data_IF_036871505096
#
_entry.id   IF_036871505096
#
_cell.length_a   1.000
_cell.length_b   1.000
_cell.length_c   1.000
_cell.angle_alpha   90.00
_cell.angle_beta   90.00
_cell.angle_gamma   90.00
#
_symmetry.space_group_name_H-M   'P 1'
#
loop_
_entity.id
_entity.type
_entity.pdbx_description
1 polymer ?
#
# COMPACT_ATOMS: atom_id res chain seq x y z
N UNK A 1 -29.49 -11.12 -10.27
CA UNK A 1 -28.72 -11.52 -10.71
C UNK A 1 -28.04 -9.66 -11.29
N UNK A 2 -27.59 -9.16 -10.62
CA UNK A 2 -26.42 -8.22 -10.57
C UNK A 2 -24.83 -8.28 -10.31
N UNK A 3 -24.69 -9.17 -11.20
CA UNK A 3 -22.81 -9.34 -11.34
C UNK A 3 -22.20 -8.15 -11.99
N UNK A 4 -21.85 -7.31 -10.53
CA UNK A 4 -21.20 -5.39 -10.86
C UNK A 4 -20.19 -5.94 -12.14
N UNK A 5 -20.41 -5.86 -13.69
CA UNK A 5 -19.60 -6.25 -14.17
C UNK A 5 -17.94 -5.60 -14.34
N UNK A 6 -17.80 -4.67 -13.23
CA UNK A 6 -17.17 -3.27 -13.30
C UNK A 6 -15.55 -4.45 -13.44
N UNK A 7 -14.96 -4.42 -14.55
CA UNK A 7 -13.58 -5.19 -14.60
C UNK A 7 -12.43 -4.08 -14.09
N UNK A 8 -12.46 -2.47 -14.44
CA UNK A 8 -11.69 -1.91 -14.12
C UNK A 8 -12.76 -0.61 -13.73
N UNK A 9 -11.98 0.18 -13.10
CA UNK A 9 -12.37 1.36 -12.04
C UNK A 9 -12.02 2.36 -12.19
N UNK A 10 -12.14 3.37 -12.98
CA UNK A 10 -11.61 4.62 -13.05
C UNK A 10 -12.19 6.18 -12.27
N UNK A 11 -10.91 6.81 -11.96
CA UNK A 11 -11.20 7.71 -10.56
C UNK A 11 -10.10 9.13 -10.82
N UNK A 12 -10.56 10.44 -10.96
CA UNK A 12 -9.71 10.93 -11.19
C UNK A 12 -9.20 12.27 -9.79
N UNK A 13 -8.54 12.64 -9.48
CA UNK A 13 -8.34 13.39 -8.14
C UNK A 13 -7.40 14.82 -8.80
N UNK A 14 -7.72 15.86 -8.27
CA UNK A 14 -7.23 17.13 -7.84
C UNK A 14 -5.81 17.34 -6.72
N UNK A 15 -4.51 17.40 -7.32
CA UNK A 15 -3.56 17.02 -6.08
C UNK A 15 -3.61 18.28 -4.91
N UNK A 16 -4.23 18.58 -3.93
CA UNK A 16 -4.14 19.62 -2.74
C UNK A 16 -2.93 19.91 -2.11
N UNK A 17 -3.28 21.09 -1.78
CA UNK A 17 -1.79 21.41 -0.70
C UNK A 17 -1.79 20.20 0.30
N UNK A 18 -1.94 19.99 1.27
CA UNK A 18 -1.82 19.13 1.72
C UNK A 18 -0.95 17.40 1.54
N UNK A 19 -1.44 16.95 0.80
CA UNK A 19 -0.61 15.73 -0.13
C UNK A 19 0.69 16.57 -0.49
N UNK A 20 1.36 17.52 -0.51
CA UNK A 20 2.47 17.53 -1.13
C UNK A 20 3.45 18.11 0.12
N UNK A 21 4.79 17.15 -0.62
CA UNK A 21 6.06 17.81 0.81
C UNK A 21 6.64 18.75 0.89
N UNK A 22 7.72 19.06 1.44
CA UNK A 22 8.23 20.37 1.16
C UNK A 22 8.78 20.88 -0.25
N UNK A 23 9.19 19.64 -1.00
CA UNK A 23 9.54 20.81 -2.70
C UNK A 23 8.14 21.00 -3.97
N UNK A 24 6.90 20.95 -2.86
CA UNK A 24 5.50 20.92 -3.71
C UNK A 24 5.65 20.06 -4.37
N UNK A 25 6.21 19.13 -4.39
CA UNK A 25 5.75 17.69 -4.74
C UNK A 25 4.77 16.51 -4.32
N UNK A 26 3.82 16.08 -4.53
CA UNK A 26 2.91 14.96 -3.87
C UNK A 26 3.96 13.93 -3.15
N UNK A 27 3.66 13.34 -1.88
CA UNK A 27 4.29 12.75 -1.05
C UNK A 27 3.74 11.45 -2.13
N UNK A 28 5.10 10.56 -1.66
CA UNK A 28 4.26 8.90 -2.05
C UNK A 28 3.27 8.86 -1.31
N UNK A 29 3.21 8.26 -0.20
CA UNK A 29 2.29 8.02 0.54
C UNK A 29 1.15 8.63 0.49
N UNK A 30 0.62 9.90 -0.37
CA UNK A 30 -0.62 10.33 -0.80
C UNK A 30 -1.29 9.69 -1.88
N UNK A 31 -0.23 8.83 -2.96
CA UNK A 31 -0.42 8.20 -3.95
C UNK A 31 -1.47 6.85 -3.80
N UNK A 32 -0.33 6.24 -2.09
CA UNK A 32 -0.97 5.11 -1.83
C UNK A 32 -2.73 5.37 -1.12
N UNK A 33 -2.88 6.81 -0.51
CA UNK A 33 -4.00 7.13 -0.33
C UNK A 33 -5.07 7.19 -1.51
N UNK A 34 -4.52 7.72 -2.32
CA UNK A 34 -5.58 7.65 -3.51
C UNK A 34 -5.57 6.72 -4.77
N UNK A 35 -4.77 5.45 -4.04
CA UNK A 35 -4.78 3.90 -4.39
C UNK A 35 -6.17 3.32 -3.48
N UNK A 36 -5.84 3.69 -2.50
CA UNK A 36 -6.61 2.80 -1.46
C UNK A 36 -8.48 3.67 -1.44
N UNK A 37 -8.78 4.90 -2.00
CA UNK A 37 -9.77 5.08 -2.21
C UNK A 37 -10.05 5.06 -3.47
N UNK A 38 -9.55 4.77 -4.80
CA UNK A 38 -9.90 4.09 -5.83
C UNK A 38 -10.46 2.73 -5.86
N UNK A 39 -9.95 2.01 -4.42
CA UNK A 39 -10.14 0.68 -4.29
C UNK A 39 -11.11 0.27 -3.76
N UNK A 40 -11.50 1.65 -2.69
CA UNK A 40 -12.80 1.71 -1.87
C UNK A 40 -13.82 2.11 -2.79
N UNK A 41 -13.79 2.85 -4.42
CA UNK A 41 -15.06 3.50 -5.00
C UNK A 41 -15.09 2.22 -5.72
N UNK A 42 -14.28 1.43 -6.08
CA UNK A 42 -14.54 0.48 -7.34
C UNK A 42 -15.37 -0.77 -6.12
N UNK A 43 -14.95 -0.79 -5.42
CA UNK A 43 -16.18 -1.89 -4.65
C UNK A 43 -17.74 -1.47 -4.22
N UNK A 44 -17.74 0.04 -4.08
CA UNK A 44 -18.59 0.84 -3.70
C UNK A 44 -19.59 0.60 -4.97
N UNK A 45 -18.78 0.85 -6.02
CA UNK A 45 -19.54 0.93 -7.58
C UNK A 45 -20.32 -0.56 -7.74
N UNK A 46 -19.69 -1.55 -7.37
CA UNK A 46 -19.97 -3.11 -7.61
C UNK A 46 -20.35 -3.46 -6.44
N UNK A 47 -21.53 -2.61 -5.78
CA UNK A 47 -22.58 -2.61 -4.95
C UNK A 47 -21.81 -4.13 -3.46
N UNK A 48 -20.69 -3.48 -3.42
CA UNK A 48 -19.42 -4.07 -2.03
C UNK A 48 -19.88 -5.12 -2.17
N UNK A 49 -19.13 -5.78 -3.14
CA UNK A 49 -19.61 -7.44 -3.59
C UNK A 49 -18.25 -7.54 -2.92
N UNK A 50 -17.07 -7.06 -3.10
CA UNK A 50 -16.00 -7.54 -2.68
C UNK A 50 -15.81 -6.99 -0.88
N UNK A 51 -16.48 -6.03 -0.11
CA UNK A 51 -17.01 -5.78 1.10
C UNK A 51 -18.03 -6.76 1.61
N UNK A 52 -18.51 -7.64 1.17
CA UNK A 52 -19.63 -9.01 1.68
C UNK A 52 -18.72 -9.92 2.40
N UNK A 53 -17.42 -9.74 2.66
CA UNK A 53 -16.39 -10.80 3.13
C UNK A 53 -17.22 -11.32 4.47
N UNK A 54 -17.57 -10.37 5.07
CA UNK A 54 -18.03 -11.09 6.89
C UNK A 54 -19.08 -11.48 6.80
N UNK A 55 -20.10 -11.30 5.69
CA UNK A 55 -20.98 -12.33 5.55
C UNK A 55 -21.04 -13.91 5.71
N UNK A 56 -19.81 -14.06 5.26
CA UNK A 56 -18.94 -15.45 5.25
C UNK A 56 -18.09 -15.91 6.61
N UNK A 57 -18.42 -14.98 7.94
CA UNK A 57 -17.53 -15.36 8.83
C UNK A 57 -16.08 -14.93 8.16
N UNK A 58 -15.69 -14.28 7.40
CA UNK A 58 -13.85 -13.88 6.94
C UNK A 58 -14.16 -12.39 7.19
N UNK A 59 -12.85 -11.80 6.74
CA UNK A 59 -12.33 -10.75 6.93
C UNK A 59 -10.91 -10.32 5.73
N UNK A 60 -10.58 -9.28 4.93
CA UNK A 60 -9.23 -8.94 4.66
C UNK A 60 -8.34 -8.25 5.41
N UNK A 61 -7.39 -9.19 4.92
CA UNK A 61 -5.94 -8.48 5.64
C UNK A 61 -5.54 -7.81 4.55
N UNK A 62 -4.45 -6.99 4.12
CA UNK A 62 -3.71 -6.51 3.33
C UNK A 62 -2.39 -7.48 3.57
N UNK A 63 -1.74 -8.13 3.10
CA UNK A 63 -0.38 -8.79 2.91
C UNK A 63 0.98 -8.00 2.62
N UNK A 64 0.63 -7.45 1.58
CA UNK A 64 1.52 -6.86 1.11
C UNK A 64 1.36 -5.08 0.09
N UNK A 65 2.08 -4.83 -0.56
CA UNK A 65 2.13 -4.16 -1.88
C UNK A 65 3.58 -3.61 -2.07
N UNK A 66 3.18 -3.28 -3.53
CA UNK A 66 4.46 -3.20 -4.41
C UNK A 66 4.38 -1.82 -5.51
N UNK A 67 4.91 -0.96 -4.86
CA UNK A 67 4.58 0.27 -6.04
C UNK A 67 5.90 0.92 -6.52
N UNK A 68 5.89 0.98 -7.80
CA UNK A 68 6.76 1.60 -8.81
C UNK A 68 6.47 3.50 -9.08
N UNK A 69 6.94 4.44 -8.56
CA UNK A 69 6.90 5.69 -8.64
C UNK A 69 7.96 6.33 -10.11
N UNK A 70 7.56 7.39 -11.06
CA UNK A 70 8.06 7.57 -12.31
C UNK A 70 8.20 9.47 -11.61
N UNK A 71 7.34 9.98 -11.59
CA UNK A 71 7.29 11.58 -11.32
C UNK A 71 5.62 11.83 -10.95
N UNK A 72 5.88 11.83 -9.69
CA UNK A 72 4.70 12.49 -8.63
C UNK A 72 4.22 13.51 -8.80
N UNK A 73 2.77 13.79 -8.92
CA UNK A 73 2.58 15.43 -9.46
C UNK A 73 2.68 16.62 -8.47
N UNK A 74 2.75 17.68 -8.83
CA UNK A 74 2.81 19.10 -8.36
C UNK A 74 1.81 19.20 -7.65
N UNK A 75 1.24 20.22 -6.79
CA UNK A 75 -0.10 20.80 -6.09
C UNK A 75 -0.63 21.43 -7.77
N UNK A 76 -2.01 20.55 -7.54
CA UNK A 76 -2.70 21.38 -8.56
C UNK A 76 -2.76 20.95 -9.63
N UNK A 77 -2.18 19.86 -9.95
CA UNK A 77 -1.99 19.01 -11.19
C UNK A 77 -2.99 17.92 -10.67
N UNK A 78 -3.59 17.31 -12.23
CA UNK A 78 -4.61 15.80 -12.20
C UNK A 78 -3.46 14.98 -12.11
N UNK A 79 -4.18 13.87 -11.46
CA UNK A 79 -4.06 11.82 -11.26
C UNK A 79 -5.40 11.40 -11.76
N UNK A 80 -5.12 10.84 -12.25
CA UNK A 80 -6.47 9.77 -13.09
C UNK A 80 -5.61 8.16 -12.70
N UNK A 81 -6.74 7.53 -11.70
CA UNK A 81 -6.53 6.09 -11.59
C UNK A 81 -7.21 5.64 -11.97
N UNK A 82 -6.77 4.17 -12.55
CA UNK A 82 -7.15 2.70 -12.94
C UNK A 82 -7.09 1.68 -12.15
N UNK A 83 -7.81 0.94 -11.42
CA UNK A 83 -8.29 -0.02 -10.32
C UNK A 83 -8.63 -1.25 -10.77
N UNK A 84 -8.10 -2.36 -10.64
CA UNK A 84 -8.83 -3.91 -10.91
C UNK A 84 -8.50 -4.89 -10.06
N UNK A 85 -9.15 -5.81 -10.23
CA UNK A 85 -8.84 -6.80 -9.17
C UNK A 85 -7.85 -7.63 -10.59
N UNK A 86 -6.27 -8.40 -9.82
CA UNK A 86 -5.81 -9.05 -11.12
C UNK A 86 -5.54 -10.18 -10.55
N UNK A 87 -7.17 -11.14 -10.08
CA UNK A 87 -6.99 -12.07 -10.19
C UNK A 87 -6.56 -12.83 -8.70
N UNK A 88 -6.59 -14.03 -8.55
CA UNK A 88 -6.45 -14.76 -7.55
C UNK A 88 -5.00 -16.05 -7.59
N UNK A 89 -4.54 -15.88 -6.29
CA UNK A 89 -3.74 -17.50 -6.52
C UNK A 89 -4.15 -18.12 -5.26
N UNK A 90 -3.67 -19.14 -4.57
CA UNK A 90 -4.40 -20.00 -4.03
C UNK A 90 -4.08 -19.56 -2.27
N UNK A 91 -3.76 -18.44 -1.87
CA UNK A 91 -4.42 -17.67 -0.77
C UNK A 91 -4.32 -16.44 -0.72
N UNK A 92 -3.86 -15.34 -2.02
CA UNK A 92 -3.73 -14.22 -1.96
C UNK A 92 -4.80 -13.47 -3.20
N UNK A 93 -5.13 -12.68 -2.89
CA UNK A 93 -5.90 -11.75 -3.86
C UNK A 93 -5.17 -10.73 -4.41
N UNK A 94 -5.36 -10.34 -5.65
CA UNK A 94 -4.45 -9.41 -6.68
C UNK A 94 -5.47 -7.96 -6.46
N UNK A 95 -4.83 -6.66 -5.62
CA UNK A 95 -5.25 -5.39 -6.81
C UNK A 95 -3.97 -4.90 -7.55
N UNK A 96 -4.59 -4.39 -8.71
CA UNK A 96 -3.64 -3.16 -9.31
C UNK A 96 -4.18 -2.19 -9.42
N UNK A 97 -2.99 -1.11 -9.62
CA UNK A 97 -3.44 0.42 -10.17
C UNK A 97 -2.01 0.87 -11.03
N UNK A 98 -2.68 1.74 -11.33
CA UNK A 98 -2.18 2.58 -12.51
C UNK A 98 -2.46 3.97 -12.52
N UNK A 99 -1.70 5.16 -11.91
CA UNK A 99 -2.22 6.18 -12.09
C UNK A 99 -1.44 7.21 -12.73
N UNK A 100 -1.78 7.54 -14.12
CA UNK A 100 -1.31 8.61 -14.84
C UNK A 100 -1.74 10.05 -14.87
N UNK A 101 -1.25 11.13 -15.50
CA UNK A 101 -1.14 13.10 -15.44
C UNK A 101 -2.05 12.74 -16.45
N UNK A 102 -2.71 14.07 -16.67
CA UNK A 102 -3.21 14.96 -17.83
C UNK A 102 -2.51 14.81 -19.19
N UNK A 103 -0.91 14.51 -19.30
CA UNK A 103 -0.34 14.13 -20.14
C UNK A 103 -0.28 13.01 -21.15
N UNK A 104 -0.88 11.69 -19.89
CA UNK A 104 -1.06 10.08 -20.10
C UNK A 104 0.39 9.86 -19.92
N UNK A 105 1.32 10.60 -19.08
CA UNK A 105 2.38 9.89 -18.21
C UNK A 105 2.23 9.59 -17.70
N UNK A 106 2.90 7.68 -17.18
CA UNK A 106 2.59 7.39 -15.91
C UNK A 106 3.61 7.95 -14.54
N UNK A 107 2.54 7.81 -13.76
CA UNK A 107 3.41 8.84 -12.59
C UNK A 107 3.65 7.36 -11.74
N UNK A 108 2.51 6.43 -10.91
CA UNK A 108 2.90 5.53 -10.45
C UNK A 108 2.31 4.22 -10.86
N UNK A 109 2.98 2.56 -10.44
CA UNK A 109 2.15 1.22 -10.44
C UNK A 109 1.88 0.80 -9.52
N UNK A 110 1.50 0.16 -9.11
CA UNK A 110 1.35 -0.53 -7.82
C UNK A 110 0.44 -2.27 -7.86
N UNK A 111 0.85 -3.06 -7.75
CA UNK A 111 -0.17 -4.22 -7.33
C UNK A 111 0.08 -4.84 -5.32
N UNK A 112 -1.10 -4.62 -4.49
CA UNK A 112 -1.63 -5.00 -3.63
C UNK A 112 -1.96 -6.45 -3.35
N UNK A 113 -1.47 -7.04 -2.56
CA UNK A 113 -1.75 -8.90 -2.22
C UNK A 113 -2.63 -8.84 -1.12
N UNK A 114 -3.70 -9.38 -0.62
CA UNK A 114 -4.87 -9.58 0.29
C UNK A 114 -5.23 -10.95 0.75
N UNK A 115 -4.89 -11.18 1.88
CA UNK A 115 -5.17 -13.15 2.13
C UNK A 115 -6.77 -12.57 2.80
N UNK A 116 -7.53 -13.72 3.16
CA UNK A 116 -8.80 -13.48 4.12
C UNK A 116 -8.29 -14.59 5.12
N UNK A 117 -8.63 -14.15 6.54
CA UNK A 117 -8.91 -14.74 7.30
C UNK A 117 -10.31 -14.95 8.00
N UNK A 118 -10.06 -16.00 8.40
CA UNK A 118 -11.70 -16.47 9.19
C UNK A 118 -11.36 -16.02 10.93
N UNK A 119 -13.14 -15.26 11.31
CA UNK A 119 -13.20 -14.47 12.19
C UNK A 119 -12.96 -15.50 13.67
N UNK A 120 -13.53 -16.76 13.44
CA UNK A 120 -13.80 -17.21 14.25
C UNK A 120 -11.99 -18.15 14.49
N UNK A 121 -11.26 -18.69 13.76
CA UNK A 121 -10.12 -19.17 14.34
C UNK A 121 -8.79 -18.11 14.41
N UNK A 122 -8.85 -16.96 13.38
CA UNK A 122 -8.03 -15.90 13.12
C UNK A 122 -6.49 -16.69 12.76
N UNK A 123 -7.21 -17.14 11.49
CA UNK A 123 -6.42 -18.03 10.68
C UNK A 123 -6.52 -17.78 9.12
N UNK A 124 -5.38 -17.79 8.38
CA UNK A 124 -5.59 -17.21 6.93
C UNK A 124 -6.13 -18.69 6.05
N UNK A 125 -6.87 -18.19 5.00
CA UNK A 125 -7.78 -19.07 5.37
C UNK A 125 -7.56 -18.87 3.49
N UNK A 126 -7.71 -20.16 2.63
CA UNK A 126 -7.74 -20.34 0.85
C UNK A 126 -8.72 -19.44 0.27
N UNK A 127 -8.01 -18.70 -0.51
CA UNK A 127 -8.62 -18.07 -1.78
C UNK A 127 -10.73 -18.38 -2.15
N UNK A 128 -10.42 -19.83 -2.27
CA UNK A 128 -12.08 -20.39 -2.39
C UNK A 128 -13.15 -19.98 -1.40
N UNK A 129 -12.34 -19.88 0.09
CA UNK A 129 -13.32 -19.50 1.09
C UNK A 129 -14.33 -18.66 0.76
N UNK A 130 -14.04 -17.44 0.10
CA UNK A 130 -14.90 -16.53 -0.35
C UNK A 130 -15.38 -16.97 -1.50
N UNK A 131 -16.91 -17.57 -1.49
CA UNK A 131 -17.51 -17.43 -2.90
C UNK A 131 -17.89 -16.55 -3.56
N UNK A 132 -17.65 -15.31 -3.52
CA UNK A 132 -18.16 -14.30 -4.70
C UNK A 132 -17.17 -14.16 -5.61
N UNK A 133 -18.20 -14.13 -6.84
CA UNK A 133 -17.57 -14.46 -8.01
C UNK A 133 -16.82 -12.71 -7.87
N UNK A 134 -15.69 -12.06 -8.13
CA UNK A 134 -15.08 -10.71 -8.25
C UNK A 134 -15.25 -10.66 -9.90
N UNK A 135 -15.09 -9.99 -10.49
CA UNK A 135 -14.51 -9.85 -12.11
C UNK A 135 -13.49 -9.30 -12.12
N UNK A 136 -12.33 -9.98 -13.11
CA UNK A 136 -10.97 -9.98 -12.80
C UNK A 136 -10.92 -9.45 -14.25
N UNK A 137 -9.13 -8.92 -14.30
CA UNK A 137 -8.94 -8.71 -15.23
C UNK A 137 -7.09 -8.66 -15.40
N UNK A 138 -6.27 -9.47 -16.51
CA UNK A 138 -5.22 -9.99 -16.53
C UNK A 138 -4.45 -8.87 -15.38
N UNK A 139 -3.17 -9.02 -15.06
CA UNK A 139 -2.47 -7.67 -14.37
C UNK A 139 -1.54 -7.05 -15.72
N UNK A 140 -1.32 -8.60 -16.78
CA UNK A 140 0.21 -7.79 -17.87
C UNK A 140 1.30 -7.75 -17.17
N UNK A 141 2.03 -7.64 -18.27
CA UNK A 141 3.60 -7.87 -17.86
C UNK A 141 4.20 -6.88 -16.53
N UNK A 142 3.83 -5.66 -16.90
CA UNK A 142 4.45 -4.60 -15.87
C UNK A 142 3.89 -4.78 -14.47
N UNK A 143 2.85 -4.85 -14.21
CA UNK A 143 2.09 -5.58 -12.91
C UNK A 143 2.61 -6.85 -12.60
N UNK A 144 2.59 -7.99 -13.59
CA UNK A 144 3.12 -8.94 -12.96
C UNK A 144 4.22 -8.73 -12.03
N UNK A 145 5.18 -8.07 -12.26
CA UNK A 145 6.63 -7.55 -12.65
C UNK A 145 6.33 -6.95 -10.19
N UNK A 146 5.49 -6.11 -10.92
CA UNK A 146 5.08 -5.82 -9.36
C UNK A 146 4.17 -6.49 -7.78
N UNK A 147 3.86 -7.89 -8.60
CA UNK A 147 3.43 -8.72 -7.45
C UNK A 147 4.09 -8.55 -6.02
N UNK A 148 3.60 -8.09 -4.83
CA UNK A 148 4.30 -8.36 -3.58
C UNK A 148 4.60 -9.40 -3.42
N UNK A 149 6.29 -9.52 -3.00
CA UNK A 149 7.05 -11.11 -2.83
C UNK A 149 7.46 -11.01 -1.23
N UNK A 150 7.86 -11.82 -0.61
CA UNK A 150 8.04 -12.03 0.75
C UNK A 150 9.60 -11.11 1.10
N UNK A 151 9.65 -10.39 1.79
CA UNK A 151 10.88 -9.73 2.00
C UNK A 151 11.94 -10.62 3.05
N UNK A 152 13.33 -10.51 2.65
CA UNK A 152 14.20 -10.99 3.54
C UNK A 152 13.99 -10.97 4.66
N UNK A 153 14.86 -11.86 5.45
CA UNK A 153 15.01 -11.55 7.10
C UNK A 153 16.13 -9.96 7.23
N UNK A 154 15.33 -9.37 7.89
CA UNK A 154 16.64 -7.67 8.15
C UNK A 154 16.68 -8.52 10.09
N UNK A 155 17.99 -8.17 10.21
CA UNK A 155 18.08 -7.56 11.90
C UNK A 155 17.85 -6.19 12.24
N UNK A 156 17.09 -6.14 13.34
CA UNK A 156 16.15 -4.91 13.25
C UNK A 156 17.39 -4.13 14.34
N UNK A 157 17.67 -3.17 14.11
CA UNK A 157 18.82 -2.53 14.71
C UNK A 157 18.11 -1.45 16.29
N UNK A 158 18.67 -1.92 17.49
CA UNK A 158 18.44 -0.38 18.06
C UNK A 158 18.10 0.62 17.93
N UNK A 159 16.55 0.84 18.42
CA UNK A 159 16.80 2.66 18.60
C UNK A 159 15.79 2.84 17.36
N UNK A 160 15.90 3.80 16.82
CA UNK A 160 14.66 4.49 15.73
C UNK A 160 13.86 5.13 15.99
N UNK A 161 12.90 5.89 15.14
CA UNK A 161 11.85 6.76 15.16
C UNK A 161 10.92 6.58 16.30
N UNK A 162 9.92 7.04 16.97
CA UNK A 162 9.37 6.23 18.39
C UNK A 162 8.36 7.21 17.75
N UNK A 163 6.65 6.42 18.38
CA UNK A 163 5.71 6.64 17.73
C UNK A 163 4.50 6.24 18.76
N UNK A 164 3.56 6.59 19.17
CA UNK A 164 2.06 6.31 19.34
C UNK A 164 1.15 6.02 18.54
N UNK A 165 0.39 4.98 18.12
CA UNK A 165 -1.03 5.10 16.99
C UNK A 165 -2.25 5.36 17.71
N UNK A 166 -2.08 6.74 17.08
CA UNK A 166 -3.53 7.77 18.11
C UNK A 166 -4.71 7.70 17.17
N UNK A 167 -5.81 8.16 17.32
CA UNK A 167 -6.91 7.99 16.83
C UNK A 167 -7.44 8.30 14.85
N UNK A 168 -6.23 9.33 15.15
CA UNK A 168 -6.39 10.00 13.25
C UNK A 168 -5.50 8.78 12.40
N UNK A 169 -4.52 7.61 13.31
CA UNK A 169 -4.02 6.77 12.64
C UNK A 169 -4.85 5.36 11.96
N UNK A 170 -6.05 5.74 12.69
CA UNK A 170 -7.09 4.38 12.40
C UNK A 170 -7.82 4.75 11.14
N UNK A 171 -8.31 3.46 10.81
CA UNK A 171 -9.31 3.55 9.46
C UNK A 171 -10.49 3.16 10.13
N UNK A 172 -11.67 2.77 9.44
CA UNK A 172 -12.87 2.15 9.64
C UNK A 172 -12.78 1.25 10.40
N UNK A 173 -12.17 0.00 9.90
CA UNK A 173 -11.90 -0.50 10.95
C UNK A 173 -11.49 -0.94 12.11
N UNK A 174 -10.96 0.23 12.61
CA UNK A 174 -10.19 0.25 13.75
C UNK A 174 -9.21 -0.31 14.26
N UNK A 175 -8.53 -0.33 13.21
CA UNK A 175 -6.82 -0.55 12.58
C UNK A 175 -5.96 0.48 12.02
N UNK A 176 -4.68 0.42 12.83
CA UNK A 176 -4.03 1.30 11.79
C UNK A 176 -3.95 1.10 10.27
N UNK A 177 -4.33 2.20 9.35
CA UNK A 177 -4.52 2.45 8.24
C UNK A 177 -3.32 1.82 7.36
N UNK A 178 -2.96 0.40 6.87
CA UNK A 178 -2.17 0.26 5.95
C UNK A 178 -0.91 1.72 5.44
N UNK A 179 -1.42 2.60 5.20
CA UNK A 179 -0.63 4.30 4.54
C UNK A 179 0.55 4.23 5.75
N UNK A 180 -0.02 4.46 6.67
CA UNK A 180 0.59 4.84 8.14
C UNK A 180 2.00 4.51 8.20
N UNK A 181 2.12 2.58 7.83
CA UNK A 181 2.99 2.09 7.83
C UNK A 181 3.79 2.63 6.84
N UNK A 182 3.45 2.37 5.53
CA UNK A 182 4.45 3.31 4.71
C UNK A 182 4.75 5.24 4.72
N UNK A 183 4.30 5.62 5.93
CA UNK A 183 4.52 7.29 6.45
C UNK A 183 6.13 6.30 7.76
N UNK A 184 5.34 5.92 8.25
CA UNK A 184 6.49 5.63 9.53
C UNK A 184 7.64 4.77 9.00
N UNK A 185 7.41 4.06 7.59
CA UNK A 185 8.79 3.18 7.22
C UNK A 185 9.80 4.85 6.02
N UNK A 186 8.98 5.74 5.21
CA UNK A 186 9.57 6.69 5.06
C UNK A 186 9.92 7.98 5.59
N UNK A 187 9.36 7.77 6.91
CA UNK A 187 10.21 9.09 7.94
C UNK A 187 11.50 8.16 8.28
N UNK A 188 11.63 7.10 8.38
CA UNK A 188 12.77 6.29 8.79
C UNK A 188 14.10 6.55 8.22
N UNK A 189 14.05 7.22 6.60
CA UNK A 189 15.11 7.88 5.59
C UNK A 189 15.70 8.94 6.17
N UNK A 190 16.85 9.12 6.33
CA UNK A 190 17.47 10.48 6.77
C UNK A 190 16.95 11.68 5.46
N UNK A 191 17.13 12.52 6.34
CA UNK A 191 16.44 13.83 5.28
C UNK A 191 17.22 14.04 4.14
N UNK A 192 19.05 14.05 4.35
CA UNK A 192 19.38 14.47 2.82
C UNK A 192 19.12 12.84 1.75
N UNK A 193 18.37 12.01 1.83
CA UNK A 193 18.05 11.21 0.59
C UNK A 193 16.50 11.99 0.33
N UNK A 194 16.06 12.12 1.46
CA UNK A 194 14.22 12.58 1.12
C UNK A 194 14.82 13.94 0.27
N UNK A 195 15.31 14.80 0.58
CA UNK A 195 15.73 15.88 0.21
C UNK A 195 16.08 15.90 -1.40
N UNK A 196 16.69 14.85 -1.65
CA UNK A 196 18.28 15.09 -2.91
C UNK A 196 17.71 13.88 -3.81
N UNK A 197 16.73 12.82 -3.55
CA UNK A 197 16.29 11.47 -4.38
C UNK A 197 14.94 11.31 -4.26
N UNK A 198 14.39 10.65 -5.39
CA UNK A 198 13.19 10.49 -5.94
C UNK A 198 13.03 9.00 -5.50
N UNK A 199 11.87 8.70 -4.71
CA UNK A 199 11.59 7.52 -4.20
C UNK A 199 11.39 6.52 -5.56
N UNK A 200 11.81 5.69 -6.06
CA UNK A 200 11.33 4.68 -7.26
C UNK A 200 10.29 3.42 -6.97
N UNK A 201 10.90 2.79 -5.78
CA UNK A 201 9.96 1.49 -5.33
C UNK A 201 9.84 1.78 -3.83
N UNK A 202 8.63 1.37 -3.53
CA UNK A 202 8.10 1.09 -2.06
C UNK A 202 7.58 -0.27 -2.24
N UNK A 203 7.88 -1.22 -0.97
CA UNK A 203 7.74 -2.80 -1.15
C UNK A 203 7.43 -2.80 0.42
N UNK A 204 6.25 -3.25 0.88
CA UNK A 204 5.31 -3.04 2.11
C UNK A 204 4.88 -4.68 1.97
N UNK A 205 5.31 -5.18 3.18
CA UNK A 205 4.91 -6.48 4.02
C UNK A 205 4.54 -6.21 5.79
N UNK A 206 3.40 -6.82 5.44
CA UNK A 206 2.31 -6.81 6.54
C UNK A 206 2.61 -7.62 7.20
N UNK A 207 2.78 -7.78 8.83
CA UNK A 207 3.26 -9.07 9.68
C UNK A 207 2.27 -9.03 10.85
N UNK A 208 1.47 -7.73 11.54
CA UNK A 208 0.84 -7.82 12.70
C UNK A 208 0.36 -6.51 12.47
N UNK A 209 -1.20 -6.49 12.76
CA UNK A 209 -1.75 -5.24 12.86
C UNK A 209 -1.20 -4.32 14.27
N UNK A 210 -1.20 -3.19 13.86
CA UNK A 210 -1.17 -2.07 14.97
C UNK A 210 -2.27 -1.05 15.68
N UNK A 211 -2.77 -1.31 17.08
CA UNK A 211 -4.01 -1.09 17.58
C UNK A 211 -3.75 0.83 18.19
N UNK A 212 -4.90 1.06 18.11
CA UNK A 212 -5.33 2.45 19.40
C UNK A 212 -4.16 2.17 20.54
N UNK A 213 -3.73 3.56 20.33
CA UNK A 213 -2.45 3.20 21.96
C UNK A 213 -1.38 2.59 21.97
N UNK A 214 -1.45 1.54 21.11
CA UNK A 214 0.32 0.80 21.19
C UNK A 214 1.28 1.82 20.49
N UNK A 215 2.76 1.22 20.82
CA UNK A 215 3.91 1.98 20.78
C UNK A 215 4.49 1.22 19.58
N UNK A 216 5.18 2.02 19.23
CA UNK A 216 6.19 1.54 17.77
C UNK A 216 7.54 2.11 17.52
N UNK A 217 8.59 1.53 16.97
CA UNK A 217 9.26 2.11 16.50
C UNK A 217 9.72 1.92 15.24
N UNK A 218 10.06 2.83 14.20
CA UNK A 218 10.06 2.29 12.56
C UNK A 218 11.96 2.62 13.11
N UNK A 219 12.50 1.91 11.73
CA UNK A 219 13.94 1.43 11.73
C UNK A 219 14.05 1.69 10.05
N UNK A 220 15.54 2.24 9.66
CA UNK A 220 15.28 1.98 8.38
C UNK A 220 17.18 2.16 8.27
N UNK A 221 17.60 0.88 7.56
CA UNK A 221 19.16 1.08 7.18
C UNK A 221 19.22 0.56 6.02
N UNK A 222 20.39 1.38 5.20
CA UNK A 222 21.02 1.37 4.04
C UNK A 222 21.55 0.15 3.46
N UNK A 223 20.73 -0.16 2.91
CA UNK A 223 21.38 -1.76 2.56
C UNK A 223 22.84 -2.08 1.77
N UNK A 224 22.82 -0.91 0.88
CA UNK A 224 24.02 -0.50 0.08
C UNK A 224 24.31 0.81 -0.18
N UNK A 225 25.08 1.28 -0.91
CA UNK A 225 25.02 2.33 -1.85
C UNK A 225 24.17 2.77 -3.35
N UNK A 226 23.51 2.02 -3.44
CA UNK A 226 22.79 1.70 -4.63
C UNK A 226 21.76 2.78 -4.73
N UNK A 227 21.30 3.26 -3.01
CA UNK A 227 20.00 3.53 -2.56
C UNK A 227 18.61 2.70 -2.30
N UNK A 228 19.16 1.71 -1.93
CA UNK A 228 18.25 0.67 -1.33
C UNK A 228 18.29 0.52 0.54
N UNK A 229 16.95 1.09 0.93
CA UNK A 229 17.31 0.58 2.15
C UNK A 229 15.74 -0.37 3.20
N UNK A 230 16.30 -0.90 3.64
CA UNK A 230 15.24 -2.19 4.15
C UNK A 230 14.45 -1.45 5.53
N UNK A 231 13.56 -1.84 5.86
CA UNK A 231 13.07 -0.80 7.40
C UNK A 231 12.00 -2.17 7.49
N UNK A 232 12.22 -1.97 9.42
CA UNK A 232 11.19 -2.43 9.76
C UNK A 232 10.24 -1.51 11.09
N UNK A 233 9.23 -1.77 10.66
CA UNK A 233 8.02 -1.00 11.64
C UNK A 233 7.38 -2.38 13.32
N UNK A 234 8.20 -2.18 13.99
CA UNK A 234 7.99 -2.84 15.10
C UNK A 234 7.51 -2.28 16.46
N UNK A 235 6.35 -3.42 16.94
CA UNK A 235 5.61 -2.62 18.13
C UNK A 235 6.27 -3.02 19.14
N UNK A 236 6.05 -3.09 20.42
CA UNK A 236 6.43 -3.58 21.77
C UNK A 236 6.31 -5.05 21.77
N UNK A 237 7.73 -5.35 22.65
CA UNK A 237 8.13 -6.36 23.04
C UNK A 237 8.54 -7.13 21.12
N UNK A 238 9.51 -6.23 20.65
CA UNK A 238 9.52 -6.46 19.00
C UNK A 238 8.79 -7.74 18.77
N UNK A 239 7.46 -7.23 18.52
CA UNK A 239 6.97 -7.67 17.44
C UNK A 239 6.88 -7.29 15.89
N UNK A 240 7.25 -7.55 15.18
CA UNK A 240 7.51 -6.90 13.54
C UNK A 240 6.04 -7.05 13.19
N UNK A 241 5.77 -5.52 12.58
CA UNK A 241 4.80 -5.02 12.67
C UNK A 241 4.40 -4.97 10.68
N UNK A 242 5.57 -4.83 10.36
CA UNK A 242 5.78 -4.38 9.26
C UNK A 242 7.34 -4.82 8.69
N UNK A 243 7.30 -5.32 7.29
CA UNK A 243 9.00 -5.20 6.40
C UNK A 243 8.86 -4.34 5.74
N UNK A 244 9.76 -3.38 5.29
CA UNK A 244 9.40 -2.56 3.75
C UNK A 244 10.91 -2.39 3.03
N UNK A 245 11.16 -2.37 2.04
CA UNK A 245 12.06 -1.98 1.20
C UNK A 245 12.04 -0.49 0.22
N UNK A 246 12.57 0.47 0.36
CA UNK A 246 12.71 1.72 -0.54
C UNK A 246 13.53 1.77 -1.80
N UNK A 247 13.62 2.09 -2.43
CA UNK A 247 14.56 2.27 -3.67
C UNK A 247 14.66 3.79 -4.05
N UNK A 248 15.96 4.43 -4.15
CA UNK A 248 15.56 5.80 -4.34
C UNK A 248 16.79 6.39 -5.43
N UNK A 249 16.13 6.87 -6.35
CA UNK A 249 17.01 7.12 -7.51
C UNK A 249 17.73 8.61 -7.51
N UNK A 250 18.79 8.92 -8.19
CA UNK A 250 18.94 10.55 -8.08
C UNK A 250 17.64 11.36 -8.81
N UNK A 251 17.13 12.10 -8.74
CA UNK A 251 16.28 13.37 -9.28
C UNK A 251 17.08 13.32 -10.61
N UNK A 252 16.57 13.33 -11.21
CA UNK A 252 16.89 13.49 -13.03
C UNK A 252 16.31 15.39 -13.12
N UNK A 253 17.28 15.83 -13.67
CA UNK A 253 17.20 17.37 -13.39
C UNK A 253 15.95 17.58 -14.52
#
# INVERSE_FOLDING_TARGET
MTDSEIKRFEISFQVPSWDCGPTGRMVPAAMLRYFQEGAMRHSDAAHGAFDRVSDFGLFWVMAGMRAEFETLPMRGESVHITTWHGGRGPLLFYRAFKAVGDDGRTLASAVSSFALVSLETRRMVRTSAFPVKVPVCELGAEHEALVPERLGTMEVPDGGLHWQAGFRDLDINGHVNNVRYAEWVLESVPPEVLMNRALARLELEFKSEIRFGERLRSVGVAADTSGLFEHAVVKEGDVLACRARTLWRQSGI
#
